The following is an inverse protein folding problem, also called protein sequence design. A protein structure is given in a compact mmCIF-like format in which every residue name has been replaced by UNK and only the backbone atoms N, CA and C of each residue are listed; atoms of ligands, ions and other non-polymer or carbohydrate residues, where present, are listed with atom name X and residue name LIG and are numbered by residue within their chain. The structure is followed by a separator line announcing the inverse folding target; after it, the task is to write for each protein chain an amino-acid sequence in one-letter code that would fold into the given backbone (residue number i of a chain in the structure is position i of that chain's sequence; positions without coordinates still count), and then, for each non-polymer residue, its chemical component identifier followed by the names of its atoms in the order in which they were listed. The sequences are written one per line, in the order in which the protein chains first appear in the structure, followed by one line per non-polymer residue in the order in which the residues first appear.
data_IF_188892949940
#
_entry.id   IF_188892949940
#
_cell.length_a   1.000
_cell.length_b   1.000
_cell.length_c   1.000
_cell.angle_alpha   90.00
_cell.angle_beta   90.00
_cell.angle_gamma   90.00
#
_symmetry.space_group_name_H-M   'P 1'
#
loop_
_entity.id
_entity.type
_entity.pdbx_description
1 polymer ?
#
# COMPACT_ATOMS: atom_id res chain seq x y z
N UNK A 1 23.72 1.52 -26.80
CA UNK A 1 23.08 0.94 -25.53
C UNK A 1 22.04 0.08 -26.32
N UNK A 2 21.82 -1.45 -25.93
CA UNK A 2 20.30 -2.07 -26.31
C UNK A 2 19.13 -2.06 -25.54
N UNK A 3 18.65 -1.67 -26.33
CA UNK A 3 16.68 -1.15 -26.03
C UNK A 3 16.24 -2.81 -25.88
N UNK A 4 16.75 -3.85 -25.17
CA UNK A 4 16.39 -5.38 -25.21
C UNK A 4 15.74 -5.40 -24.01
N UNK A 5 15.85 -4.93 -22.73
CA UNK A 5 14.93 -5.26 -21.50
C UNK A 5 14.05 -5.02 -20.77
N UNK A 6 12.97 -4.29 -22.09
CA UNK A 6 11.64 -4.14 -21.83
C UNK A 6 11.55 -5.49 -22.55
N UNK A 7 10.44 -5.86 -20.82
CA UNK A 7 9.52 -7.08 -21.23
C UNK A 7 9.91 -8.27 -21.79
N UNK A 8 9.88 -9.09 -20.49
CA UNK A 8 9.95 -10.63 -20.55
C UNK A 8 8.92 -10.65 -19.51
N UNK A 9 7.61 -10.10 -19.92
CA UNK A 9 6.36 -10.63 -19.08
C UNK A 9 5.45 -12.01 -18.92
N UNK A 10 6.04 -12.82 -18.75
CA UNK A 10 5.98 -14.14 -18.98
C UNK A 10 5.51 -15.42 -17.23
N UNK A 11 6.49 -14.54 -16.45
CA UNK A 11 6.37 -15.09 -15.17
C UNK A 11 6.61 -13.91 -13.95
N UNK A 12 5.73 -13.69 -13.17
CA UNK A 12 5.49 -13.11 -12.19
C UNK A 12 6.76 -14.04 -11.09
N UNK A 13 7.39 -13.09 -10.66
CA UNK A 13 8.54 -13.45 -9.57
C UNK A 13 7.69 -13.83 -8.05
N UNK A 14 8.29 -14.34 -7.78
CA UNK A 14 7.17 -15.24 -6.34
C UNK A 14 7.92 -13.71 -5.09
N UNK A 15 6.73 -13.67 -4.64
CA UNK A 15 7.16 -12.64 -3.12
C UNK A 15 8.86 -12.81 -2.76
N UNK A 16 9.35 -11.65 -2.18
CA UNK A 16 10.45 -11.08 -1.39
C UNK A 16 9.52 -11.56 -0.34
N UNK A 17 9.61 -12.63 0.72
CA UNK A 17 9.15 -13.33 1.85
C UNK A 17 9.41 -12.69 3.47
N UNK A 18 9.31 -11.71 4.06
CA UNK A 18 9.96 -12.07 5.23
C UNK A 18 8.52 -11.78 6.39
N UNK A 19 7.39 -12.46 6.17
CA UNK A 19 6.86 -12.57 6.77
C UNK A 19 6.95 -13.72 8.20
N UNK A 20 6.76 -13.62 9.47
CA UNK A 20 7.19 -14.16 10.68
C UNK A 20 8.56 -14.31 10.98
N UNK A 21 8.94 -13.16 10.63
CA UNK A 21 10.99 -13.20 10.74
C UNK A 21 11.26 -11.97 12.31
N UNK A 22 9.67 -11.58 13.00
CA UNK A 22 10.03 -10.96 14.37
C UNK A 22 10.56 -9.74 13.60
N UNK A 23 10.60 -9.03 12.56
CA UNK A 23 11.32 -8.03 12.28
C UNK A 23 10.74 -6.56 13.27
N UNK A 24 11.07 -5.81 13.54
CA UNK A 24 11.13 -4.48 14.40
C UNK A 24 11.47 -3.47 13.63
N UNK A 25 12.25 -3.10 13.04
CA UNK A 25 12.76 -2.27 12.29
C UNK A 25 13.11 -2.82 10.64
N UNK A 26 12.62 -1.81 9.27
CA UNK A 26 12.85 -1.75 7.98
C UNK A 26 14.17 -2.56 7.70
N UNK A 27 15.50 -1.38 8.68
CA UNK A 27 16.98 -1.71 8.45
C UNK A 27 17.42 -3.54 8.51
N UNK A 28 16.32 -4.40 9.21
CA UNK A 28 16.61 -5.69 9.76
C UNK A 28 16.68 -6.53 8.44
N UNK A 29 16.06 -5.86 7.41
CA UNK A 29 15.71 -6.81 6.21
C UNK A 29 16.97 -7.03 5.64
N UNK A 30 18.12 -5.74 5.98
CA UNK A 30 19.19 -6.18 4.82
C UNK A 30 20.03 -7.41 5.31
N UNK A 31 20.00 -7.71 6.70
CA UNK A 31 20.83 -8.82 7.12
C UNK A 31 19.80 -9.92 7.86
N UNK A 32 18.75 -9.46 7.46
CA UNK A 32 17.78 -10.91 7.51
C UNK A 32 17.78 -11.91 6.63
N UNK A 33 17.36 -13.36 6.67
CA UNK A 33 16.99 -14.13 5.77
C UNK A 33 15.96 -14.19 4.95
N UNK A 34 15.38 -14.48 3.84
CA UNK A 34 13.39 -13.64 3.32
C UNK A 34 13.95 -15.30 3.52
N UNK A 35 12.31 -15.93 4.19
CA UNK A 35 11.64 -17.29 3.79
C UNK A 35 11.68 -17.33 2.58
N UNK A 36 12.06 -18.72 2.32
CA UNK A 36 12.23 -19.53 1.12
C UNK A 36 10.75 -20.42 0.99
N UNK A 37 10.30 -19.87 -0.28
CA UNK A 37 8.26 -20.58 -0.95
C UNK A 37 8.80 -21.67 -1.79
N UNK A 38 7.90 -22.14 -2.29
CA UNK A 38 8.08 -23.54 -3.23
C UNK A 38 8.64 -23.15 -4.43
N UNK A 39 8.47 -21.97 -4.73
CA UNK A 39 10.21 -21.50 -5.77
C UNK A 39 10.39 -20.27 -5.38
N UNK A 40 11.64 -20.12 -5.41
CA UNK A 40 13.10 -18.95 -4.93
C UNK A 40 13.10 -18.13 -5.87
N UNK A 41 12.97 -16.85 -5.33
CA UNK A 41 12.91 -15.71 -5.97
C UNK A 41 14.29 -15.61 -7.13
N UNK A 42 13.92 -14.89 -8.43
CA UNK A 42 15.20 -14.70 -9.00
C UNK A 42 16.21 -13.67 -8.43
N UNK A 43 17.33 -14.16 -8.76
CA UNK A 43 17.93 -12.34 -8.41
C UNK A 43 18.79 -11.98 -9.84
N UNK A 44 19.27 -10.67 -9.76
CA UNK A 44 19.96 -10.10 -10.87
C UNK A 44 21.66 -10.54 -10.33
N UNK A 45 22.65 -10.37 -11.05
CA UNK A 45 24.04 -10.16 -11.08
C UNK A 45 25.23 -9.72 -9.81
N UNK A 46 23.77 -8.52 -9.46
CA UNK A 46 24.03 -7.62 -8.46
C UNK A 46 23.54 -8.37 -6.61
N UNK A 47 22.99 -9.26 -7.38
CA UNK A 47 22.27 -10.34 -5.83
C UNK A 47 21.04 -9.52 -5.01
N UNK A 48 20.57 -8.53 -6.29
CA UNK A 48 19.16 -7.77 -5.75
C UNK A 48 18.06 -8.41 -6.44
N UNK A 49 17.44 -8.62 -5.59
CA UNK A 49 16.22 -9.64 -6.08
C UNK A 49 15.25 -9.06 -7.30
N UNK A 50 14.50 -9.73 -7.92
CA UNK A 50 13.59 -9.53 -9.47
C UNK A 50 12.30 -9.69 -9.56
N UNK A 51 11.71 -9.43 -7.85
CA UNK A 51 10.28 -9.45 -7.20
C UNK A 51 9.69 -8.14 -7.55
N UNK A 52 8.30 -8.01 -7.84
CA UNK A 52 7.75 -6.23 -7.99
C UNK A 52 6.61 -7.11 -6.11
N UNK A 53 6.55 -7.95 -5.61
CA UNK A 53 6.13 -8.24 -4.32
C UNK A 53 6.67 -8.36 -2.71
N UNK A 54 6.13 -7.79 -2.29
CA UNK A 54 7.53 -7.86 -1.00
C UNK A 54 6.31 -7.76 0.36
N UNK A 55 6.49 -8.23 1.00
CA UNK A 55 5.36 -9.62 2.41
C UNK A 55 6.67 -9.04 3.52
N UNK A 56 6.05 -8.64 4.40
CA UNK A 56 6.16 -8.17 6.01
C UNK A 56 5.39 -8.42 6.65
N UNK A 57 4.11 -9.57 6.26
CA UNK A 57 3.27 -9.88 7.25
C UNK A 57 3.69 -10.19 8.67
N UNK A 58 3.01 -10.09 9.94
CA UNK A 58 3.27 -10.95 10.67
C UNK A 58 4.45 -10.95 11.36
N UNK A 59 4.63 -9.47 11.77
CA UNK A 59 5.85 -8.89 12.28
C UNK A 59 5.76 -7.51 13.07
N UNK A 60 6.64 -6.95 13.92
CA UNK A 60 6.36 -6.46 14.89
C UNK A 60 6.71 -4.60 15.01
N UNK A 61 6.77 -4.32 13.17
CA UNK A 61 6.86 -3.04 12.81
C UNK A 61 5.73 -1.71 13.14
N UNK A 62 6.61 -0.76 13.50
CA UNK A 62 5.13 -0.12 13.90
C UNK A 62 5.76 1.45 13.12
N UNK A 63 7.09 1.38 12.56
CA UNK A 63 7.17 1.99 11.53
C UNK A 63 8.10 2.51 9.91
N UNK A 64 7.80 2.82 8.94
CA UNK A 64 8.21 3.08 7.96
C UNK A 64 9.79 3.26 7.57
N UNK A 65 10.31 3.96 8.52
CA UNK A 65 11.69 4.55 8.48
C UNK A 65 12.57 3.75 7.01
N UNK A 66 13.17 5.04 6.51
CA UNK A 66 14.35 4.44 5.49
C UNK A 66 13.80 3.42 4.87
N UNK A 67 12.40 3.05 4.39
CA UNK A 67 12.19 1.75 3.90
C UNK A 67 12.39 1.99 2.36
N UNK A 68 12.35 3.30 1.85
CA UNK A 68 12.41 3.53 0.49
C UNK A 68 13.85 3.42 0.02
N UNK A 69 15.02 3.29 1.31
CA UNK A 69 15.99 3.24 0.95
C UNK A 69 16.48 1.80 1.38
N UNK A 70 16.24 0.93 2.06
CA UNK A 70 16.16 -0.39 2.67
C UNK A 70 15.49 -1.67 1.10
N UNK A 71 13.87 -1.12 0.91
CA UNK A 71 13.46 -1.34 -0.92
C UNK A 71 14.67 -1.34 -1.82
N UNK A 72 15.53 -0.15 -1.98
CA UNK A 72 16.73 0.32 -2.86
C UNK A 72 17.43 -0.64 -2.68
N UNK A 73 18.00 -1.64 -1.60
CA UNK A 73 18.45 -2.34 -1.46
C UNK A 73 18.58 -3.65 -1.92
N UNK A 74 17.30 -4.02 -1.49
CA UNK A 74 16.82 -5.45 -1.85
C UNK A 74 16.06 -5.43 -3.10
N UNK A 75 15.45 -4.54 -3.67
CA UNK A 75 15.13 -4.76 -5.19
C UNK A 75 15.95 -4.09 -6.32
N UNK A 76 16.11 -5.22 -7.10
CA UNK A 76 16.81 -4.48 -8.66
C UNK A 76 16.05 -3.32 -9.52
N UNK A 77 14.58 -3.64 -9.00
CA UNK A 77 13.61 -2.20 -9.48
C UNK A 77 12.96 -1.46 -8.88
N UNK A 78 12.93 -0.84 -7.73
CA UNK A 78 11.97 -1.30 -6.61
C UNK A 78 10.76 0.10 -6.90
N UNK A 79 11.08 0.53 -8.37
CA UNK A 79 10.13 1.29 -8.90
C UNK A 79 9.13 0.49 -9.44
N UNK A 80 9.06 -0.28 -9.40
CA UNK A 80 8.28 -1.77 -10.31
C UNK A 80 7.54 -2.32 -9.22
N UNK A 81 7.74 -2.00 -7.79
CA UNK A 81 6.99 -2.66 -6.60
C UNK A 81 5.68 -2.46 -6.74
N UNK A 82 4.78 -3.66 -6.98
CA UNK A 82 3.15 -3.70 -7.31
C UNK A 82 2.42 -4.30 -6.08
N UNK A 83 3.31 -5.34 -5.03
CA UNK A 83 2.45 -5.84 -3.99
C UNK A 83 3.31 -5.61 -2.50
N UNK A 84 2.56 -4.77 -1.77
CA UNK A 84 3.08 -4.79 -0.62
C UNK A 84 1.92 -5.18 0.73
N UNK A 85 2.52 -6.46 1.65
CA UNK A 85 1.66 -7.20 2.85
C UNK A 85 2.57 -6.73 4.19
N UNK A 86 1.84 -5.54 4.35
CA UNK A 86 2.30 -5.11 5.74
C UNK A 86 1.50 -5.48 6.86
N UNK A 87 0.90 -6.72 6.52
CA UNK A 87 -0.58 -7.03 7.80
C UNK A 87 -0.40 -7.32 8.65
N UNK A 88 -0.42 -7.03 9.95
CA UNK A 88 -0.81 -8.13 11.51
C UNK A 88 0.46 -7.27 11.55
N UNK A 89 1.21 -6.08 11.86
CA UNK A 89 1.92 -5.44 12.56
C UNK A 89 1.33 -4.43 13.42
N UNK A 90 2.24 -3.24 14.00
CA UNK A 90 1.99 -2.29 14.66
C UNK A 90 1.77 -0.86 14.00
N UNK A 91 1.73 -0.70 12.65
CA UNK A 91 1.82 0.54 12.32
C UNK A 91 0.26 1.20 12.69
N UNK A 92 0.12 2.52 13.36
CA UNK A 92 -0.41 2.81 13.63
C UNK A 92 -1.32 4.38 12.94
N UNK A 93 -0.10 4.21 11.61
CA UNK A 93 -0.85 5.21 10.68
C UNK A 93 -0.44 4.84 9.03
N UNK A 94 -1.07 5.51 8.08
CA UNK A 94 -0.35 4.76 6.64
C UNK A 94 1.06 5.79 6.41
N UNK A 95 2.22 5.34 6.22
CA UNK A 95 3.39 6.39 6.28
C UNK A 95 3.27 6.57 4.51
N UNK A 96 3.42 7.80 4.76
CA UNK A 96 3.30 8.72 3.25
C UNK A 96 4.87 7.90 2.54
N UNK A 97 5.45 7.20 3.28
CA UNK A 97 6.35 6.56 1.88
C UNK A 97 5.83 5.83 0.81
N UNK A 98 4.56 5.25 1.77
CA UNK A 98 4.13 4.11 0.61
C UNK A 98 3.67 4.77 -0.63
N UNK A 99 3.69 6.19 -0.81
CA UNK A 99 3.09 6.75 -1.76
C UNK A 99 3.85 7.22 -2.85
N UNK A 100 5.31 7.20 -2.61
CA UNK A 100 6.64 6.76 -3.57
C UNK A 100 6.42 6.10 -4.14
N UNK A 101 5.91 4.16 -4.09
CA UNK A 101 5.36 3.22 -5.10
C UNK A 101 4.69 3.24 -6.41
N UNK A 102 4.25 4.60 -7.27
CA UNK A 102 3.71 4.37 -8.21
C UNK A 102 3.11 3.37 -9.13
N UNK A 103 3.76 2.48 -9.02
CA UNK A 103 3.39 1.56 -9.99
C UNK A 103 2.26 0.14 -8.79
N UNK A 104 2.49 1.02 -7.43
CA UNK A 104 1.22 -0.08 -6.36
C UNK A 104 0.05 -0.43 -6.32
N UNK A 105 -0.41 -1.48 -6.52
CA UNK A 105 -1.40 -1.95 -6.71
C UNK A 105 -1.88 -2.93 -5.59
N UNK A 106 -1.85 -3.33 -5.01
CA UNK A 106 -2.06 -4.55 -3.77
C UNK A 106 -1.35 -4.17 -2.79
N UNK A 107 -2.12 -3.54 -1.58
CA UNK A 107 -1.60 -2.88 -0.32
C UNK A 107 -2.56 -3.81 0.75
N UNK A 108 -1.65 -4.56 2.09
CA UNK A 108 -2.33 -4.83 2.59
C UNK A 108 -1.92 -4.19 3.98
N UNK A 109 -2.87 -3.75 4.78
CA UNK A 109 -2.50 -3.15 5.80
C UNK A 109 -3.73 -3.70 7.17
N UNK A 110 -4.60 -4.53 6.51
CA UNK A 110 -5.15 -5.32 7.98
C UNK A 110 -4.53 -5.99 9.32
N UNK A 111 -5.25 -6.10 10.31
CA UNK A 111 -4.66 -6.33 11.40
C UNK A 111 -3.25 -5.60 12.14
N UNK A 112 -3.52 -4.33 11.99
CA UNK A 112 -2.40 -3.11 12.20
C UNK A 112 -3.35 -2.04 13.10
N UNK A 113 -2.16 -0.56 13.62
CA UNK A 113 -3.53 -0.07 14.77
C UNK A 113 -3.70 1.33 14.15
N UNK A 114 -4.05 1.28 13.27
CA UNK A 114 -4.77 2.68 12.17
C UNK A 114 -6.04 2.80 12.35
N UNK A 115 -6.08 4.21 13.20
CA UNK A 115 -7.18 4.65 13.83
C UNK A 115 -8.00 5.64 13.05
N UNK A 116 -7.61 6.14 11.87
CA UNK A 116 -8.06 7.83 11.21
C UNK A 116 -8.72 7.44 9.57
N UNK A 117 -10.05 7.54 9.73
CA UNK A 117 -10.42 7.46 8.56
C UNK A 117 -9.39 8.65 7.29
N UNK A 118 -9.00 9.59 8.10
CA UNK A 118 -8.14 10.57 7.00
C UNK A 118 -6.91 10.31 6.54
N UNK A 119 -6.15 8.59 7.27
CA UNK A 119 -4.64 8.52 6.67
C UNK A 119 -4.85 7.94 5.07
N UNK A 120 -6.18 7.56 4.95
CA UNK A 120 -6.66 6.94 3.29
C UNK A 120 -6.65 7.71 2.35
N UNK A 121 -6.76 9.16 2.67
CA UNK A 121 -6.21 10.42 1.81
C UNK A 121 -4.76 10.49 1.27
N UNK A 122 -3.74 10.07 1.92
CA UNK A 122 -2.68 9.98 1.32
C UNK A 122 -2.39 8.58 0.19
N UNK A 123 -3.44 7.57 0.03
CA UNK A 123 -3.21 6.82 -1.09
C UNK A 123 -3.86 7.31 -2.34
N UNK A 124 -4.45 8.36 -2.14
CA UNK A 124 -5.36 8.98 -3.06
C UNK A 124 -4.47 9.19 -4.43
N UNK A 125 -3.68 9.64 -4.25
CA UNK A 125 -2.13 10.08 -5.26
C UNK A 125 -1.44 9.00 -6.06
N UNK A 126 -1.95 7.12 -5.05
CA UNK A 126 -1.55 6.01 -6.29
C UNK A 126 -2.55 5.88 -7.83
N UNK A 127 -1.93 6.19 -8.94
CA UNK A 127 -2.78 5.64 -9.72
C UNK A 127 -3.02 4.18 -10.02
N UNK A 128 -2.57 3.45 -9.86
CA UNK A 128 -1.90 2.12 -9.98
C UNK A 128 -3.10 0.99 -8.70
N UNK A 129 -3.26 1.90 -7.73
CA UNK A 129 -4.13 1.26 -6.42
C UNK A 129 -5.03 0.39 -6.49
N UNK A 130 -5.25 -0.82 -6.54
CA UNK A 130 -6.76 -1.88 -6.96
C UNK A 130 -7.24 -2.47 -5.57
N UNK A 131 -6.45 -2.83 -4.73
CA UNK A 131 -6.50 -3.99 -3.39
C UNK A 131 -6.26 -3.57 -2.22
N UNK A 132 -7.23 -2.78 -1.75
CA UNK A 132 -6.50 -2.24 -0.32
C UNK A 132 -7.37 -3.13 0.68
N UNK A 133 -6.74 -3.17 1.80
CA UNK A 133 -7.47 -4.01 3.11
C UNK A 133 -7.05 -2.94 4.83
N UNK A 134 -7.94 -2.92 5.22
CA UNK A 134 -7.79 -1.72 6.18
C UNK A 134 -8.64 -2.88 7.67
N UNK A 135 -9.32 -4.23 7.33
CA UNK A 135 -9.83 -4.44 8.54
C UNK A 135 -9.13 -4.59 9.50
N UNK A 136 -9.69 -5.38 10.62
CA UNK A 136 -9.04 -5.29 12.30
C UNK A 136 -7.92 -4.43 12.78
N UNK A 137 -8.00 -2.85 11.93
CA UNK A 137 -7.78 -2.01 12.48
C UNK A 137 -8.66 -1.05 13.30
N UNK A 138 -8.47 0.13 14.40
CA UNK A 138 -9.59 0.53 14.64
C UNK A 138 -10.29 1.35 13.54
N UNK A 139 -9.87 2.01 12.88
CA UNK A 139 -10.66 2.54 11.43
C UNK A 139 -11.79 1.77 11.25
N UNK A 140 -12.00 0.59 11.70
CA UNK A 140 -12.84 0.15 10.39
C UNK A 140 -14.53 0.39 11.54
N UNK A 141 -14.52 0.61 12.64
CA UNK A 141 -15.73 1.43 13.99
C UNK A 141 -15.61 2.42 13.40
N UNK A 142 -14.99 3.12 12.69
CA UNK A 142 -15.20 4.54 12.33
C UNK A 142 -16.74 4.13 11.54
N UNK A 143 -17.64 5.65 11.72
CA UNK A 143 -19.30 5.69 10.77
C UNK A 143 -18.86 5.85 9.42
N UNK A 144 -19.26 4.96 8.46
CA UNK A 144 -18.64 5.51 7.31
C UNK A 144 -17.87 4.90 6.49
N UNK A 145 -17.17 4.27 7.60
CA UNK A 145 -16.08 3.61 7.18
C UNK A 145 -15.49 3.08 5.59
N UNK A 146 -16.11 2.30 5.10
CA UNK A 146 -16.20 1.68 3.33
C UNK A 146 -16.71 2.90 2.86
N UNK A 147 -17.56 3.89 3.09
CA UNK A 147 -17.93 4.63 2.23
C UNK A 147 -17.26 5.53 2.39
N UNK A 148 -16.53 6.27 3.28
CA UNK A 148 -15.17 7.05 3.26
C UNK A 148 -14.33 7.02 2.34
N UNK A 149 -13.86 5.41 2.60
CA UNK A 149 -12.27 5.34 1.49
C UNK A 149 -12.81 4.91 -0.17
N UNK A 150 -14.22 4.70 0.17
CA UNK A 150 -14.44 4.58 -1.71
C UNK A 150 -14.71 5.51 -2.27
N UNK A 151 -14.73 6.92 -1.05
CA UNK A 151 -15.00 8.28 -1.79
C UNK A 151 -13.54 9.02 -2.56
N UNK A 152 -12.80 8.35 -1.42
CA UNK A 152 -11.14 9.44 -1.33
C UNK A 152 -10.62 8.68 -2.30
N UNK A 153 -10.70 6.99 -2.51
CA UNK A 153 -9.98 6.37 -3.68
C UNK A 153 -11.31 5.43 -4.94
N UNK A 154 -11.24 6.61 -5.43
CA UNK A 154 -12.25 5.70 -6.33
C UNK A 154 -11.72 4.77 -7.49
N UNK A 155 -10.64 4.49 -7.52
CA UNK A 155 -10.24 3.72 -8.27
C UNK A 155 -9.47 2.01 -8.11
N UNK A 156 -9.74 1.92 -6.47
CA UNK A 156 -10.09 0.77 -6.19
C UNK A 156 -11.36 0.35 -6.75
N UNK A 157 -10.77 -1.41 -6.42
CA UNK A 157 -11.69 -2.37 -7.24
C UNK A 157 -11.90 -3.88 -6.10
N UNK A 158 -11.06 -4.13 -4.84
CA UNK A 158 -11.15 -4.66 -4.06
C UNK A 158 -11.20 -3.83 -2.64
N UNK A 159 -11.71 -3.88 -1.86
CA UNK A 159 -11.38 -3.40 -0.22
C UNK A 159 -11.71 -4.50 0.81
N UNK A 160 -11.03 -4.41 1.19
CA UNK A 160 -11.24 -5.76 2.95
C UNK A 160 -11.45 -6.89 1.97
N UNK A 161 -10.95 -7.85 1.16
CA UNK A 161 -10.90 -8.90 0.67
C UNK A 161 -12.46 -8.59 -0.18
N UNK A 162 -13.55 -8.17 -0.20
CA UNK A 162 -14.64 -7.99 -1.09
C UNK A 162 -14.30 -6.83 -1.90
N UNK A 163 -14.67 -7.55 -3.38
CA UNK A 163 -14.90 -6.31 -4.46
C UNK A 163 -16.24 -5.53 -4.25
N UNK A 164 -15.33 -4.19 -4.82
CA UNK A 164 -16.45 -2.65 -4.96
C UNK A 164 -17.46 -2.93 -6.01
N UNK A 165 -18.49 -3.11 -5.89
CA UNK A 165 -19.55 -2.95 -6.75
C UNK A 165 -20.15 -1.62 -7.47
N UNK A 166 -21.00 -1.68 -8.07
CA UNK A 166 -21.68 -0.24 -8.59
C UNK A 166 -22.09 0.11 -7.43
N UNK A 167 -23.39 -0.34 -6.70
CA UNK A 167 -23.81 -0.53 -5.51
C UNK A 167 -23.27 0.62 -4.35
N UNK A 168 -22.30 -0.13 -3.98
CA UNK A 168 -20.94 0.25 -3.09
C UNK A 168 -20.65 1.99 -3.58
N UNK A 169 -20.57 2.26 -4.94
CA UNK A 169 -20.47 3.40 -5.14
C UNK A 169 -21.03 3.99 -4.89
N UNK A 170 -22.54 3.87 -5.52
CA UNK A 170 -23.56 4.82 -5.69
C UNK A 170 -24.06 5.41 -4.09
N UNK A 171 -23.83 4.14 -3.15
CA UNK A 171 -23.72 4.65 -1.86
C UNK A 171 -22.94 5.37 -0.71
N UNK A 172 -21.63 5.46 -1.25
CA UNK A 172 -20.50 6.22 -0.88
C UNK A 172 -20.64 7.78 -1.43
N UNK A 173 -21.20 7.42 -2.78
CA UNK A 173 -21.63 9.04 -3.46
C UNK A 173 -22.73 9.68 -2.50
N UNK A 174 -23.81 9.18 -2.25
CA UNK A 174 -24.94 9.40 -1.48
C UNK A 174 -24.65 9.98 -0.20
N UNK A 175 -23.53 8.97 0.31
CA UNK A 175 -22.78 9.60 1.77
C UNK A 175 -22.04 10.72 1.66
N UNK A 176 -21.39 10.99 0.59
CA UNK A 176 -20.55 11.75 0.65
C UNK A 176 -20.75 13.39 0.42
N UNK A 177 -22.28 13.41 -0.38
CA UNK A 177 -23.45 14.67 -0.48
C UNK A 177 -24.11 14.92 0.98
N UNK A 178 -23.95 14.05 2.08
CA UNK A 178 -24.65 14.15 3.34
C UNK A 178 -23.75 14.58 4.04
N UNK A 179 -22.69 13.88 4.12
CA UNK A 179 -21.61 13.87 5.06
C UNK A 179 -19.97 15.27 4.98
N UNK A 180 -19.77 15.10 3.96
CA UNK A 180 -18.56 15.90 3.35
C UNK A 180 -19.43 17.26 2.80
N UNK A 181 -19.31 18.40 3.46
CA UNK A 181 -19.54 19.19 3.59
C UNK A 181 -18.51 20.14 2.23
N UNK A 182 -18.87 20.83 1.70
CA UNK A 182 -18.41 21.67 0.47
C UNK A 182 -17.65 22.94 1.13
N UNK A 183 -16.14 22.76 0.78
CA UNK A 183 -15.24 23.88 1.39
C UNK A 183 -15.74 25.43 0.78
N UNK A 184 -16.10 25.98 1.40
CA UNK A 184 -16.44 27.21 1.16
C UNK A 184 -15.17 27.82 0.56
N UNK A 185 -15.26 28.02 -1.16
CA UNK A 185 -14.12 29.11 -1.13
C UNK A 185 -14.00 30.54 -0.78
N UNK A 186 -13.30 30.77 0.38
CA UNK A 186 -13.53 32.13 0.58
C UNK A 186 -13.03 33.21 -0.66
N UNK A 187 -13.76 33.46 -1.43
CA UNK A 187 -13.40 34.84 -2.37
C UNK A 187 -12.83 36.02 -1.81
N UNK A 188 -11.08 36.26 -1.91
CA UNK A 188 -10.66 37.51 -1.93
C UNK A 188 -11.38 38.38 -2.40
N UNK A 189 -11.79 39.25 -1.60
CA UNK A 189 -12.27 40.80 -1.77
C UNK A 189 -11.09 41.34 -2.57
N UNK A 190 -10.55 41.57 -3.83
CA UNK A 190 -9.55 42.58 -4.02
C UNK A 190 -10.03 43.64 -3.64
N UNK A 191 -9.22 44.31 -2.79
CA UNK A 191 -9.06 45.85 -2.29
C UNK A 191 -8.66 46.81 -3.03
N UNK A 192 -9.60 47.60 -3.73
CA UNK A 192 -9.02 48.44 -4.60
C UNK A 192 -8.21 50.29 -4.09
#
# INVERSE_FOLDING_TARGET
MSTRDYMNTSVQEPPLDYSFKSVQMVQDLVTEEPRTGLRPVRHSKSGKSLTQSLWLNNNVLNDLKDFNQVVSQLLQHPENLAWIDLSFNDLTTIDPVLTTFFNLSVLYLHGNGIHRLGEVNKLAVLPRLRSLTLHGNPIEEEKGYRQYVLCNLPRITTFDFSGVTRADRSTAEVWKRMNIKPKKVRAKQDVL
#
